data_IF_920142281027
#
_entry.id   IF_920142281027
#
_cell.length_a   1.000
_cell.length_b   1.000
_cell.length_c   1.000
_cell.angle_alpha   90.00
_cell.angle_beta   90.00
_cell.angle_gamma   90.00
#
_symmetry.space_group_name_H-M   'P 1'
#
loop_
_entity.id
_entity.type
_entity.pdbx_description
1 polymer ?
#
# COMPACT_ATOMS: atom_id res chain seq x y z
N UNK A 1 -30.11 -43.24 -42.78
CA UNK A 1 -28.62 -42.91 -43.16
C UNK A 1 -28.53 -41.19 -43.36
N UNK A 2 -27.08 -41.20 -42.35
CA UNK A 2 -27.13 -39.82 -42.40
C UNK A 2 -25.89 -39.74 -40.62
N UNK A 3 -24.66 -40.25 -41.17
CA UNK A 3 -23.68 -40.20 -39.94
C UNK A 3 -22.99 -39.19 -40.55
N UNK A 4 -22.97 -38.59 -40.98
CA UNK A 4 -22.31 -36.97 -41.34
C UNK A 4 -21.44 -36.63 -40.48
N UNK A 5 -20.50 -37.07 -39.81
CA UNK A 5 -19.53 -36.84 -38.49
C UNK A 5 -18.59 -35.72 -39.49
N UNK A 6 -18.68 -34.12 -39.68
CA UNK A 6 -17.69 -33.55 -39.98
C UNK A 6 -16.18 -34.05 -39.09
N UNK A 7 -15.13 -34.18 -39.80
CA UNK A 7 -14.19 -34.00 -38.85
C UNK A 7 -13.48 -32.45 -38.00
N UNK A 8 -13.80 -33.31 -36.91
CA UNK A 8 -13.79 -31.81 -36.12
C UNK A 8 -12.05 -30.81 -36.62
N UNK A 9 -12.40 -29.52 -37.15
CA UNK A 9 -10.89 -29.21 -37.05
C UNK A 9 -10.06 -29.44 -37.02
N UNK A 10 -8.97 -29.97 -37.28
CA UNK A 10 -7.52 -30.57 -36.65
C UNK A 10 -7.42 -28.90 -36.12
N UNK A 11 -7.00 -28.43 -34.67
CA UNK A 11 -6.41 -27.23 -34.32
C UNK A 11 -4.87 -26.92 -35.41
N UNK A 12 -4.86 -26.19 -35.63
CA UNK A 12 -3.12 -25.65 -36.06
C UNK A 12 -2.48 -25.65 -35.23
N UNK A 13 -1.05 -25.47 -35.32
CA UNK A 13 0.45 -25.58 -34.51
C UNK A 13 -0.07 -24.04 -34.09
N UNK A 14 -0.50 -23.08 -34.85
CA UNK A 14 -0.56 -21.95 -33.97
C UNK A 14 -1.54 -22.04 -32.96
N UNK A 15 -2.54 -22.57 -33.49
CA UNK A 15 -3.53 -22.36 -32.05
C UNK A 15 -3.75 -23.29 -30.80
N UNK A 16 -2.65 -24.44 -31.52
CA UNK A 16 -2.30 -25.13 -30.22
C UNK A 16 -1.42 -24.57 -29.05
N UNK A 17 -0.39 -23.82 -29.58
CA UNK A 17 0.70 -22.90 -28.69
C UNK A 17 -0.20 -22.08 -28.08
N UNK A 18 -1.25 -21.15 -28.85
CA UNK A 18 -1.96 -19.88 -27.86
C UNK A 18 -2.65 -20.60 -27.14
N UNK A 19 -3.30 -21.75 -27.51
CA UNK A 19 -4.05 -22.55 -26.16
C UNK A 19 -3.29 -22.88 -25.15
N UNK A 20 -2.28 -23.59 -25.00
CA UNK A 20 -1.49 -23.66 -24.00
C UNK A 20 -0.82 -22.22 -22.93
N UNK A 21 -0.22 -20.76 -23.58
CA UNK A 21 -0.12 -19.80 -23.30
C UNK A 21 -1.16 -19.40 -22.67
N UNK A 22 -2.31 -19.32 -23.30
CA UNK A 22 -3.49 -19.05 -22.19
C UNK A 22 -3.77 -19.08 -21.89
N UNK A 23 -3.57 -21.01 -21.10
CA UNK A 23 -3.89 -21.89 -19.95
C UNK A 23 -2.99 -21.14 -19.22
N UNK A 24 -1.88 -21.24 -19.08
CA UNK A 24 -0.77 -20.71 -18.20
C UNK A 24 -1.19 -19.38 -17.54
N UNK A 25 -1.38 -18.64 -18.58
CA UNK A 25 -1.54 -17.11 -18.35
C UNK A 25 -2.79 -17.26 -17.31
N UNK A 26 -3.95 -17.99 -17.35
CA UNK A 26 -5.39 -18.44 -16.14
C UNK A 26 -4.59 -18.84 -14.96
N UNK A 27 -3.61 -20.01 -15.30
CA UNK A 27 -3.14 -20.07 -13.79
C UNK A 27 -2.66 -19.72 -12.69
N UNK A 28 -1.63 -18.61 -14.14
CA UNK A 28 -1.18 -17.36 -12.85
C UNK A 28 -1.61 -15.91 -12.81
N UNK A 29 -3.02 -15.88 -12.90
CA UNK A 29 -4.11 -14.98 -13.27
C UNK A 29 -4.68 -15.48 -11.17
N UNK A 30 -5.13 -16.90 -11.49
CA UNK A 30 -5.71 -18.04 -10.04
C UNK A 30 -4.41 -17.70 -9.09
N UNK A 31 -3.17 -18.20 -9.25
CA UNK A 31 -2.33 -17.37 -8.42
C UNK A 31 -2.55 -16.37 -7.07
N UNK A 32 -2.56 -15.17 -8.47
CA UNK A 32 -2.04 -14.11 -8.15
C UNK A 32 -3.59 -13.87 -7.09
N UNK A 33 -5.21 -14.04 -7.51
CA UNK A 33 -6.44 -13.87 -7.15
C UNK A 33 -6.27 -14.64 -5.67
N UNK A 34 -5.49 -15.91 -5.41
CA UNK A 34 -4.96 -16.69 -4.43
C UNK A 34 -4.72 -16.11 -3.33
N UNK A 35 -3.41 -15.28 -3.99
CA UNK A 35 -2.35 -14.71 -2.73
C UNK A 35 -3.08 -13.51 -2.69
N UNK A 36 -3.75 -12.45 -3.48
CA UNK A 36 -4.42 -11.42 -2.70
C UNK A 36 -5.67 -11.63 -2.09
N UNK A 37 -6.47 -12.97 -1.95
CA UNK A 37 -7.04 -13.14 -0.85
C UNK A 37 -6.98 -13.50 0.20
N UNK A 38 -5.51 -14.45 0.11
CA UNK A 38 -4.69 -14.48 1.68
C UNK A 38 -4.33 -13.00 2.47
N UNK A 39 -3.93 -12.63 1.18
CA UNK A 39 -3.20 -11.33 1.63
C UNK A 39 -4.41 -10.09 2.90
N UNK A 40 -5.85 -10.31 1.93
CA UNK A 40 -7.13 -9.94 2.53
C UNK A 40 -7.41 -10.60 4.16
N UNK A 41 -7.39 -12.17 3.57
CA UNK A 41 -7.70 -13.02 5.10
C UNK A 41 -6.78 -12.17 6.16
N UNK A 42 -5.13 -12.66 5.88
CA UNK A 42 -4.07 -11.93 6.92
C UNK A 42 -4.77 -10.82 7.36
N UNK A 43 -5.39 -9.90 6.66
CA UNK A 43 -5.37 -8.85 7.12
C UNK A 43 -6.55 -8.14 8.10
N UNK A 44 -7.92 -9.47 8.06
CA UNK A 44 -8.64 -9.43 8.46
C UNK A 44 -8.49 -10.04 9.79
N UNK A 45 -7.84 -10.58 10.49
CA UNK A 45 -7.14 -12.04 11.94
C UNK A 45 -7.37 -10.39 12.57
N UNK A 46 -7.84 -10.89 13.78
CA UNK A 46 -7.94 -10.43 14.92
C UNK A 46 -6.79 -9.85 15.69
N UNK A 47 -6.74 -8.72 16.16
CA UNK A 47 -5.01 -8.65 16.88
C UNK A 47 -5.00 -9.38 18.28
N UNK A 48 -4.04 -10.04 18.26
CA UNK A 48 -3.94 -10.34 19.57
C UNK A 48 -3.22 -9.53 20.82
N UNK A 49 -3.69 -9.78 22.27
CA UNK A 49 -3.41 -8.82 23.44
C UNK A 49 -1.96 -9.36 23.86
N UNK A 50 -1.10 -8.63 24.12
CA UNK A 50 0.13 -9.17 24.35
C UNK A 50 -0.09 -9.19 26.23
N UNK A 51 0.91 -10.07 26.24
CA UNK A 51 0.69 -11.02 28.39
C UNK A 51 1.02 -9.86 28.71
N UNK A 52 2.14 -9.38 28.46
CA UNK A 52 2.57 -8.28 29.17
C UNK A 52 3.22 -6.81 27.69
N UNK A 53 2.39 -5.91 28.11
CA UNK A 53 2.75 -4.70 26.89
C UNK A 53 4.00 -4.24 27.40
N UNK A 54 4.75 -3.72 26.32
CA UNK A 54 5.44 -2.64 26.15
C UNK A 54 5.60 -1.40 25.73
N UNK A 55 6.57 -1.05 26.27
CA UNK A 55 7.09 0.34 25.47
C UNK A 55 8.06 0.66 24.13
N UNK A 56 7.60 0.84 22.88
CA UNK A 56 8.18 0.63 22.01
C UNK A 56 8.95 2.48 21.79
N UNK A 57 8.46 3.08 22.33
CA UNK A 57 9.15 4.71 22.25
C UNK A 57 7.91 5.56 23.11
N UNK A 58 8.26 6.92 22.06
CA UNK A 58 7.14 8.22 22.74
C UNK A 58 6.30 8.25 21.20
N UNK A 59 5.17 8.90 22.31
CA UNK A 59 4.55 9.88 21.11
C UNK A 59 3.97 11.15 21.51
N UNK A 60 3.58 12.05 20.49
CA UNK A 60 3.47 13.12 21.04
C UNK A 60 1.84 13.71 19.97
N UNK A 61 0.66 14.43 21.03
CA UNK A 61 0.03 14.78 20.29
C UNK A 61 -0.89 15.47 20.76
N UNK A 62 -1.69 16.66 20.50
CA UNK A 62 -2.65 17.64 21.04
C UNK A 62 -3.35 17.06 21.89
N UNK A 63 -3.60 18.29 23.12
CA UNK A 63 -4.73 17.97 24.22
C UNK A 63 -4.83 19.23 24.11
N UNK A 64 -6.97 19.49 24.44
CA UNK A 64 -7.11 20.93 24.77
C UNK A 64 -6.50 21.23 25.86
N UNK A 65 -6.28 22.80 26.19
CA UNK A 65 -5.87 23.37 27.46
C UNK A 65 -6.31 23.24 28.45
N UNK A 66 -6.05 23.19 29.78
CA UNK A 66 -7.02 22.89 30.89
C UNK A 66 -7.96 24.11 30.81
N UNK A 67 -7.63 25.55 30.63
CA UNK A 67 -8.46 26.73 31.39
C UNK A 67 -9.71 26.63 30.00
N UNK A 68 -9.44 25.78 28.86
CA UNK A 68 -10.46 25.72 27.81
C UNK A 68 -11.65 25.01 28.07
N UNK A 69 -10.81 23.56 28.46
CA UNK A 69 -11.11 22.34 29.05
C UNK A 69 -12.46 22.55 30.18
N UNK A 70 -12.31 23.64 31.15
CA UNK A 70 -13.26 23.84 31.96
C UNK A 70 -14.11 24.55 31.42
N UNK A 71 -14.14 24.96 30.53
CA UNK A 71 -15.04 26.10 30.05
C UNK A 71 -16.44 25.51 29.47
N UNK A 72 -17.60 26.20 28.67
CA UNK A 72 -18.40 25.91 28.49
C UNK A 72 -18.50 25.28 26.95
N UNK A 73 -17.45 25.48 26.11
CA UNK A 73 -17.18 25.30 24.75
C UNK A 73 -16.25 23.77 24.98
N UNK A 74 -15.90 23.39 25.84
CA UNK A 74 -14.79 22.74 25.85
C UNK A 74 -15.24 21.52 25.15
N UNK A 75 -16.40 20.75 25.01
CA UNK A 75 -17.01 19.66 24.53
C UNK A 75 -16.49 19.51 22.66
N UNK A 76 -17.22 20.97 22.15
CA UNK A 76 -16.90 21.37 20.73
C UNK A 76 -15.63 21.50 20.59
N UNK A 77 -14.64 22.34 21.44
CA UNK A 77 -13.36 21.95 20.86
C UNK A 77 -12.12 20.50 20.62
N UNK A 78 -12.91 19.48 22.00
CA UNK A 78 -12.53 18.27 21.93
C UNK A 78 -13.00 17.27 20.44
N UNK A 79 -14.00 17.43 20.40
CA UNK A 79 -14.69 16.61 19.05
C UNK A 79 -13.90 17.47 17.97
N UNK A 80 -13.78 18.73 17.44
CA UNK A 80 -12.97 19.34 16.79
C UNK A 80 -11.73 18.93 16.68
N UNK A 81 -10.92 18.66 17.88
CA UNK A 81 -9.60 18.35 18.04
C UNK A 81 -9.65 16.57 17.57
N UNK A 82 -10.40 15.82 17.65
CA UNK A 82 -10.28 14.36 17.26
C UNK A 82 -10.36 14.27 16.03
N UNK A 83 -10.69 15.50 15.00
CA UNK A 83 -10.72 15.23 13.72
C UNK A 83 -9.59 15.86 13.33
N UNK A 84 -8.97 16.65 13.55
CA UNK A 84 -7.69 17.67 13.36
C UNK A 84 -6.30 16.93 14.04
N UNK A 85 -6.42 15.99 15.01
CA UNK A 85 -5.21 15.79 15.84
C UNK A 85 -4.11 15.15 14.97
N UNK A 86 -3.06 15.29 15.04
CA UNK A 86 -2.14 14.26 14.57
C UNK A 86 -1.17 14.14 15.57
N UNK A 87 -0.73 12.76 15.63
CA UNK A 87 0.03 12.10 16.47
C UNK A 87 1.79 11.64 15.54
N UNK A 88 2.37 11.98 16.59
CA UNK A 88 3.78 11.45 15.72
C UNK A 88 4.48 10.81 16.96
N UNK A 89 5.20 9.68 16.29
CA UNK A 89 5.50 8.37 17.38
C UNK A 89 7.38 8.91 16.98
N UNK A 90 8.30 9.13 18.00
CA UNK A 90 9.75 8.65 18.09
C UNK A 90 10.18 7.66 19.21
N UNK A 91 11.31 7.08 18.76
CA UNK A 91 11.81 6.30 19.60
C UNK A 91 12.29 7.23 20.69
N UNK A 92 12.65 8.71 20.58
CA UNK A 92 13.38 9.57 21.67
C UNK A 92 12.41 10.36 22.25
N UNK A 93 12.22 10.59 23.50
CA UNK A 93 11.14 11.56 24.43
C UNK A 93 11.63 12.85 23.83
N UNK A 94 12.64 13.55 22.75
CA UNK A 94 12.94 14.57 22.65
C UNK A 94 12.25 15.17 21.31
N UNK A 95 12.33 14.15 20.11
CA UNK A 95 11.81 14.14 19.05
C UNK A 95 12.22 15.18 18.10
N UNK A 96 14.06 15.36 18.50
CA UNK A 96 14.63 16.17 17.96
C UNK A 96 15.04 15.11 16.51
N UNK A 97 15.07 15.98 15.07
CA UNK A 97 15.70 15.41 13.84
C UNK A 97 16.97 15.61 13.96
N UNK A 98 17.66 14.55 13.16
CA UNK A 98 19.03 14.70 12.65
C UNK A 98 18.89 15.54 11.44
N UNK A 99 19.31 16.79 11.40
CA UNK A 99 19.53 17.45 10.13
C UNK A 99 21.33 17.78 9.98
N UNK A 100 21.68 17.94 8.04
CA UNK A 100 22.61 17.87 7.75
C UNK A 100 22.82 19.75 7.50
N UNK A 101 23.72 20.32 8.12
CA UNK A 101 24.28 21.71 7.64
C UNK A 101 26.00 21.83 7.22
N UNK A 102 26.54 22.42 6.59
CA UNK A 102 27.80 22.51 6.18
C UNK A 102 28.85 21.30 6.87
N UNK A 103 28.37 20.30 5.97
CA UNK A 103 29.35 19.09 6.64
C UNK A 103 28.95 18.29 7.62
N UNK A 104 28.07 18.88 8.71
CA UNK A 104 27.77 18.41 10.36
C UNK A 104 26.56 18.11 10.32
N UNK A 105 26.48 17.03 10.96
CA UNK A 105 24.94 16.54 11.68
C UNK A 105 24.39 17.37 12.71
N UNK A 106 22.98 18.04 13.11
CA UNK A 106 22.55 18.81 13.96
C UNK A 106 21.62 18.24 14.24
N UNK A 107 21.25 18.05 15.81
CA UNK A 107 19.24 17.64 16.01
C UNK A 107 19.10 18.73 16.34
N UNK A 108 17.54 19.19 15.77
CA UNK A 108 16.64 20.17 15.71
C UNK A 108 15.72 19.42 16.01
N UNK A 109 15.12 20.31 17.38
CA UNK A 109 13.20 19.70 17.52
C UNK A 109 12.75 20.12 16.48
N UNK A 110 11.75 19.07 15.95
CA UNK A 110 10.68 19.00 14.85
C UNK A 110 9.50 19.73 15.52
N UNK A 111 9.11 20.35 15.00
CA UNK A 111 7.89 21.34 15.10
C UNK A 111 6.69 20.58 14.40
N UNK A 112 5.61 20.29 15.50
CA UNK A 112 4.35 19.30 14.83
C UNK A 112 3.68 20.88 14.95
N UNK A 113 2.43 20.76 14.28
CA UNK A 113 1.13 21.35 13.65
C UNK A 113 0.35 20.31 13.49
N UNK A 114 -1.04 20.93 13.84
CA UNK A 114 -2.57 20.27 13.58
C UNK A 114 -2.72 19.90 12.38
N UNK A 115 -3.33 18.62 12.24
CA UNK A 115 -3.78 18.14 10.52
C UNK A 115 -4.10 19.76 9.59
N UNK A 116 -3.77 20.13 8.78
CA UNK A 116 -3.95 21.31 7.76
C UNK A 116 -4.83 19.95 6.47
N UNK A 117 -6.07 21.20 6.30
CA UNK A 117 -7.48 20.08 5.21
C UNK A 117 -6.85 20.53 3.70
N UNK A 118 -6.63 19.55 2.80
CA UNK A 118 -6.53 20.24 1.78
C UNK A 118 -8.31 20.25 0.70
N UNK A 119 -8.41 20.79 -0.44
CA UNK A 119 -9.34 20.95 -0.73
C UNK A 119 -10.38 19.49 -0.87
N UNK A 120 -9.66 18.43 -1.11
CA UNK A 120 -10.76 17.18 -0.87
C UNK A 120 -10.88 16.82 0.30
N UNK A 121 -9.98 17.21 1.51
CA UNK A 121 -10.99 16.94 2.73
C UNK A 121 -11.77 17.76 2.89
N UNK A 122 -11.74 18.75 2.91
CA UNK A 122 -12.41 20.39 2.89
C UNK A 122 -14.04 19.65 2.49
N UNK A 123 -14.30 19.20 1.52
CA UNK A 123 -15.30 18.79 1.39
C UNK A 123 -15.87 17.22 1.09
N UNK A 124 -14.97 16.18 1.32
CA UNK A 124 -15.13 14.97 1.45
C UNK A 124 -14.09 14.10 2.86
N UNK A 125 -14.53 15.18 3.98
CA UNK A 125 -13.37 14.56 5.08
C UNK A 125 -14.52 13.90 6.00
N UNK A 126 -13.78 12.33 6.20
CA UNK A 126 -14.37 11.63 7.18
C UNK A 126 -13.41 11.70 8.64
N UNK A 127 -14.48 12.44 9.34
CA UNK A 127 -15.40 12.43 9.58
C UNK A 127 -15.61 14.34 9.37
N UNK A 128 -16.90 14.28 9.05
CA UNK A 128 -17.21 15.39 8.34
C UNK A 128 -17.30 16.49 9.19
N UNK A 129 -16.86 18.07 8.79
CA UNK A 129 -16.40 19.09 9.65
C UNK A 129 -17.79 19.69 9.38
N UNK A 130 -18.52 19.86 10.83
CA UNK A 130 -20.12 21.03 10.89
C UNK A 130 -19.67 22.31 10.22
N UNK A 131 -20.73 23.21 10.00
CA UNK A 131 -20.66 24.28 9.87
C UNK A 131 -19.56 24.98 10.79
N UNK A 132 -20.18 25.31 11.95
CA UNK A 132 -19.33 25.83 13.30
C UNK A 132 -17.65 25.55 13.20
N UNK A 133 -17.99 24.13 13.12
CA UNK A 133 -16.21 24.02 13.15
C UNK A 133 -15.67 24.44 11.67
N UNK A 134 -16.23 24.62 10.82
CA UNK A 134 -15.65 25.19 9.69
C UNK A 134 -15.45 26.54 9.37
N UNK A 135 -16.25 27.49 10.43
CA UNK A 135 -15.47 28.85 10.65
C UNK A 135 -14.46 28.84 11.29
N UNK A 136 -13.76 27.89 12.57
CA UNK A 136 -12.51 28.22 12.78
C UNK A 136 -11.38 27.49 12.35
N UNK A 137 -11.36 27.80 10.56
CA UNK A 137 -10.01 27.72 9.61
C UNK A 137 -10.06 28.78 8.70
N UNK A 138 -9.08 28.78 7.81
CA UNK A 138 -8.46 29.73 7.28
C UNK A 138 -8.01 29.36 5.74
N UNK A 139 -8.67 30.30 4.70
CA UNK A 139 -8.21 29.45 3.75
C UNK A 139 -6.62 30.09 3.26
N UNK A 140 -5.57 29.37 3.53
CA UNK A 140 -4.22 29.51 2.61
C UNK A 140 -3.60 29.14 1.44
N UNK A 141 -3.21 29.96 1.21
CA UNK A 141 -2.54 29.66 -0.17
C UNK A 141 -1.43 29.42 -0.89
N UNK A 142 -0.61 27.98 -0.91
CA UNK A 142 0.80 28.05 -0.57
C UNK A 142 0.88 27.41 -2.27
N UNK A 143 2.01 28.05 -2.51
CA UNK A 143 2.99 27.46 -3.53
C UNK A 143 3.67 25.60 -3.27
N UNK A 144 3.27 25.06 -3.66
CA UNK A 144 4.20 23.61 -3.64
C UNK A 144 5.36 23.16 -4.45
N UNK A 145 6.44 23.72 -3.90
CA UNK A 145 7.42 23.25 -4.57
C UNK A 145 7.77 22.39 -5.19
N UNK A 146 7.43 20.96 -4.56
CA UNK A 146 7.85 19.57 -5.20
C UNK A 146 7.13 19.49 -6.77
N UNK A 147 5.27 19.69 -6.36
CA UNK A 147 4.57 19.80 -7.53
C UNK A 147 4.45 20.72 -8.13
N UNK A 148 5.62 21.85 -7.84
CA UNK A 148 5.51 23.41 -8.92
C UNK A 148 3.71 24.03 -9.35
N UNK A 149 3.46 23.68 -8.50
CA UNK A 149 1.45 23.75 -8.48
C UNK A 149 1.23 24.82 -7.45
N UNK A 150 0.46 25.93 -6.86
CA UNK A 150 -0.52 26.40 -6.01
C UNK A 150 -1.49 25.41 -5.11
N UNK A 151 -1.02 25.14 -4.37
CA UNK A 151 -1.89 24.18 -3.31
C UNK A 151 -2.85 24.86 -2.18
N UNK A 152 -4.14 24.81 -2.51
CA UNK A 152 -4.82 25.69 -1.52
C UNK A 152 -5.28 24.64 0.06
N UNK A 153 -4.92 25.08 1.10
CA UNK A 153 -5.11 24.48 2.77
C UNK A 153 -6.07 25.44 3.37
N UNK A 154 -6.41 24.59 3.99
CA UNK A 154 -6.99 25.36 5.23
C UNK A 154 -6.50 24.90 6.25
N UNK A 155 -6.29 25.99 7.21
CA UNK A 155 -5.58 25.92 8.56
C UNK A 155 -6.13 26.25 9.72
N UNK A 156 -5.97 25.63 10.68
CA UNK A 156 -6.74 26.15 11.91
C UNK A 156 -6.25 27.49 12.26
N UNK A 157 -7.01 28.81 13.03
CA UNK A 157 -6.97 29.92 13.35
C UNK A 157 -6.30 29.54 14.48
N UNK A 158 -6.75 29.48 15.88
CA UNK A 158 -6.59 29.22 17.07
C UNK A 158 -5.99 28.10 17.73
N UNK A 159 -4.42 28.01 17.19
CA UNK A 159 -3.56 26.84 17.16
C UNK A 159 -3.04 26.72 18.76
N UNK A 160 -3.23 28.28 19.44
CA UNK A 160 -3.08 28.40 21.15
C UNK A 160 -4.07 27.31 22.09
N UNK A 161 -5.38 27.46 21.31
CA UNK A 161 -6.16 26.42 22.01
C UNK A 161 -5.48 24.72 22.66
N UNK A 162 -4.45 24.48 22.12
CA UNK A 162 -3.97 23.01 21.99
C UNK A 162 -2.61 23.69 22.56
N UNK A 163 -2.58 22.02 23.13
CA UNK A 163 -1.08 21.93 23.72
C UNK A 163 -0.55 20.68 23.39
N UNK A 164 0.85 20.64 23.09
CA UNK A 164 1.70 19.42 22.69
C UNK A 164 1.92 18.64 24.29
N UNK A 165 1.26 17.46 24.18
CA UNK A 165 1.49 16.43 25.75
C UNK A 165 2.50 15.25 24.71
N UNK A 166 3.40 14.91 25.73
CA UNK A 166 4.14 13.87 25.30
C UNK A 166 3.75 12.33 26.10
N UNK A 167 3.68 11.34 25.63
CA UNK A 167 3.48 10.25 26.28
C UNK A 167 3.85 8.73 26.07
N UNK A 168 4.19 8.16 27.11
CA UNK A 168 5.15 6.80 26.43
C UNK A 168 4.46 5.64 24.88
N UNK A 169 4.47 5.75 24.17
CA UNK A 169 3.81 4.88 23.03
C UNK A 169 3.72 3.12 23.53
N UNK A 170 3.04 2.32 24.18
CA UNK A 170 2.84 1.09 24.88
C UNK A 170 2.57 0.57 23.61
N UNK A 171 2.83 -0.63 23.15
CA UNK A 171 2.13 -1.64 22.02
C UNK A 171 1.94 -2.97 23.17
N UNK A 172 0.12 -2.93 22.77
CA UNK A 172 -0.75 -4.03 24.07
C UNK A 172 -0.97 -5.08 22.69
N UNK A 173 -1.23 -5.13 21.55
CA UNK A 173 -1.29 -6.39 21.15
C UNK A 173 -0.41 -5.93 19.61
N UNK A 174 -0.68 -7.70 19.34
CA UNK A 174 0.38 -7.89 18.02
C UNK A 174 -1.00 -8.52 16.97
N UNK A 175 -0.29 -9.09 15.43
CA UNK A 175 -1.16 -9.01 15.01
C UNK A 175 -1.14 -10.91 14.95
N UNK A 176 -2.80 -10.92 14.86
CA UNK A 176 -2.76 -13.28 15.13
C UNK A 176 -1.59 -13.62 13.26
N UNK A 177 -0.88 -14.52 13.83
CA UNK A 177 -0.38 -15.27 12.78
C UNK A 177 -1.09 -16.55 12.59
N UNK A 178 -1.61 -16.70 11.25
CA UNK A 178 -2.16 -17.92 10.84
C UNK A 178 -1.11 -18.80 10.05
N UNK A 179 -1.00 -20.09 10.64
CA UNK A 179 0.21 -20.80 10.15
C UNK A 179 0.01 -20.89 8.80
N UNK A 180 -1.46 -21.46 8.48
CA UNK A 180 -2.15 -21.99 7.31
C UNK A 180 -2.10 -21.02 6.17
N UNK A 181 -2.28 -20.10 6.59
CA UNK A 181 -2.22 -18.62 5.80
C UNK A 181 -0.86 -18.12 5.41
N UNK A 182 -0.11 -18.15 5.98
CA UNK A 182 1.83 -18.06 6.04
C UNK A 182 2.61 -18.71 5.09
N UNK A 183 1.75 -20.61 5.69
CA UNK A 183 2.44 -21.41 4.68
C UNK A 183 2.13 -21.47 3.09
N UNK A 184 1.11 -21.32 3.31
CA UNK A 184 0.33 -20.82 1.67
C UNK A 184 0.90 -19.70 0.38
N UNK A 185 1.18 -18.36 1.36
CA UNK A 185 1.93 -17.31 0.90
C UNK A 185 3.04 -17.72 0.48
N UNK A 186 3.80 -18.23 1.57
CA UNK A 186 5.56 -19.04 1.22
C UNK A 186 5.09 -19.74 0.04
N UNK A 187 4.13 -20.94 -0.01
CA UNK A 187 4.44 -21.51 -1.12
C UNK A 187 4.14 -20.60 -2.59
N UNK A 188 3.30 -19.75 -2.66
CA UNK A 188 3.17 -19.01 -3.73
C UNK A 188 4.15 -18.22 -4.17
N UNK A 189 4.66 -17.49 -2.75
CA UNK A 189 5.80 -16.66 -3.41
C UNK A 189 7.09 -17.59 -3.76
N UNK A 190 7.52 -18.79 -3.39
CA UNK A 190 8.66 -19.73 -3.87
C UNK A 190 8.02 -20.26 -5.35
N UNK A 191 6.99 -20.45 -5.79
CA UNK A 191 6.51 -20.53 -6.91
C UNK A 191 6.94 -19.57 -8.16
N UNK A 192 6.34 -18.25 -7.40
CA UNK A 192 6.45 -17.42 -8.15
C UNK A 192 7.96 -16.68 -8.96
N UNK A 193 8.83 -16.94 -7.45
CA UNK A 193 10.27 -16.65 -7.31
C UNK A 193 11.48 -17.76 -8.48
N UNK A 194 11.19 -18.77 -8.26
CA UNK A 194 11.45 -20.23 -8.47
C UNK A 194 11.63 -20.13 -9.80
N UNK A 195 10.37 -19.58 -10.47
CA UNK A 195 10.03 -19.52 -12.25
C UNK A 195 10.12 -18.06 -12.10
N UNK A 196 10.55 -17.14 -11.84
CA UNK A 196 10.17 -15.62 -12.11
C UNK A 196 9.16 -15.22 -12.79
N UNK A 197 7.97 -15.44 -12.01
CA UNK A 197 6.86 -15.51 -12.90
C UNK A 197 6.30 -13.89 -12.63
N UNK A 198 6.88 -13.41 -11.53
CA UNK A 198 6.26 -12.22 -12.06
C UNK A 198 6.05 -11.00 -12.62
N UNK A 199 7.67 -10.72 -13.42
CA UNK A 199 7.11 -10.44 -14.70
C UNK A 199 5.89 -10.37 -15.28
N UNK A 200 5.33 -12.03 -15.88
CA UNK A 200 4.64 -12.06 -16.59
C UNK A 200 3.32 -11.45 -16.02
N UNK A 201 2.98 -11.94 -14.97
CA UNK A 201 1.77 -11.81 -14.08
C UNK A 201 1.59 -10.33 -14.19
N UNK A 202 3.01 -9.30 -13.54
CA UNK A 202 2.46 -7.93 -13.57
C UNK A 202 1.75 -7.62 -14.87
N UNK A 203 2.34 -7.59 -15.96
CA UNK A 203 1.56 -7.37 -17.64
C UNK A 203 0.20 -8.12 -17.90
N UNK A 204 -0.06 -9.30 -17.37
CA UNK A 204 -1.61 -9.73 -17.15
C UNK A 204 -2.62 -8.82 -16.41
N UNK A 205 -1.83 -8.64 -15.03
CA UNK A 205 -2.96 -7.61 -14.08
C UNK A 205 -2.80 -6.63 -14.14
N UNK A 206 -1.44 -5.80 -14.54
CA UNK A 206 -1.64 -4.15 -14.51
C UNK A 206 -1.24 -3.71 -15.45
N UNK A 207 -1.20 -4.11 -16.70
CA UNK A 207 -1.04 -3.54 -17.82
C UNK A 207 0.53 -3.21 -18.06
N UNK A 208 0.69 -2.48 -18.95
CA UNK A 208 1.89 -1.39 -19.17
C UNK A 208 1.89 -0.50 -18.55
N UNK A 209 2.51 -0.87 -16.80
CA UNK A 209 2.66 0.45 -16.02
C UNK A 209 4.63 0.71 -16.67
N UNK A 210 4.40 2.18 -16.54
CA UNK A 210 5.40 2.97 -16.92
C UNK A 210 6.52 2.73 -15.99
N UNK A 211 6.28 2.47 -14.72
CA UNK A 211 7.60 1.97 -13.46
C UNK A 211 8.70 1.11 -13.72
N UNK A 212 7.84 -0.38 -14.86
CA UNK A 212 8.30 -1.08 -14.65
C UNK A 212 9.25 -1.71 -16.51
N UNK A 213 9.71 -0.13 -16.85
CA UNK A 213 9.91 -0.71 -18.21
C UNK A 213 11.57 -1.42 -18.05
N UNK A 214 12.49 -1.09 -16.93
CA UNK A 214 13.61 -1.47 -17.09
C UNK A 214 13.90 -2.88 -16.22
N UNK A 215 12.94 -3.20 -15.78
CA UNK A 215 13.13 -4.76 -14.70
C UNK A 215 12.21 -5.65 -15.38
N UNK A 216 11.86 -5.60 -16.53
CA UNK A 216 11.50 -6.39 -17.84
C UNK A 216 12.12 -6.91 -18.87
N UNK A 217 13.31 -6.96 -19.01
CA UNK A 217 14.70 -7.79 -19.50
C UNK A 217 14.00 -9.14 -19.26
N UNK A 218 13.67 -10.03 -20.04
CA UNK A 218 13.43 -11.69 -20.31
C UNK A 218 14.89 -12.23 -19.17
N UNK A 219 15.11 -12.59 -18.55
CA UNK A 219 16.63 -13.22 -18.24
C UNK A 219 16.54 -14.85 -19.17
N UNK A 220 17.38 -15.05 -19.52
CA UNK A 220 18.16 -15.73 -20.64
C UNK A 220 17.03 -17.19 -20.19
N UNK A 221 16.11 -17.65 -19.21
CA UNK A 221 15.60 -18.71 -18.90
C UNK A 221 14.39 -18.44 -19.60
N UNK A 222 14.19 -17.08 -19.35
CA UNK A 222 12.21 -17.16 -20.44
C UNK A 222 12.39 -16.88 -22.33
N UNK A 223 14.12 -16.63 -22.16
CA UNK A 223 14.11 -16.84 -24.20
C UNK A 223 13.28 -18.02 -24.56
N UNK A 224 12.61 -17.55 -25.61
CA UNK A 224 11.58 -18.17 -25.92
C UNK A 224 12.27 -19.00 -26.86
N UNK A 225 12.35 -20.78 -26.08
CA UNK A 225 13.14 -21.99 -26.92
C UNK A 225 12.13 -22.30 -28.01
N UNK A 226 11.61 -21.53 -28.25
CA UNK A 226 10.95 -22.06 -29.65
C UNK A 226 10.88 -21.16 -30.78
N UNK A 227 11.55 -20.07 -30.80
CA UNK A 227 11.59 -18.93 -31.56
C UNK A 227 12.79 -19.56 -32.78
N UNK A 228 13.91 -20.49 -32.59
CA UNK A 228 14.51 -21.27 -33.50
C UNK A 228 14.13 -22.68 -33.97
N UNK A 229 12.77 -23.14 -33.85
CA UNK A 229 12.82 -24.34 -33.62
C UNK A 229 11.93 -24.33 -35.18
N UNK A 230 12.74 -24.96 -36.25
CA UNK A 230 12.49 -25.30 -37.32
C UNK A 230 10.51 -25.64 -38.00
N UNK A 231 9.91 -24.89 -38.59
CA UNK A 231 8.67 -25.31 -38.74
C UNK A 231 8.29 -26.20 -39.05
N UNK A 232 9.08 -27.31 -39.72
CA UNK A 232 8.93 -28.80 -39.69
C UNK A 232 9.35 -29.67 -38.74
N UNK A 233 9.60 -29.36 -37.38
CA UNK A 233 10.28 -30.15 -36.29
C UNK A 233 8.61 -30.70 -35.70
N UNK A 234 8.90 -32.35 -35.12
CA UNK A 234 8.30 -33.01 -34.80
C UNK A 234 7.61 -32.83 -33.40
N UNK A 235 6.75 -33.73 -32.73
CA UNK A 235 5.67 -32.85 -31.78
C UNK A 235 6.41 -33.16 -31.09
N UNK A 236 7.26 -34.46 -30.68
CA UNK A 236 8.02 -34.45 -29.68
C UNK A 236 9.41 -33.57 -29.17
N UNK A 237 9.77 -33.12 -30.13
CA UNK A 237 10.85 -31.77 -29.95
C UNK A 237 9.88 -30.78 -29.16
N UNK A 238 8.90 -30.12 -29.35
CA UNK A 238 7.97 -29.28 -28.40
C UNK A 238 7.98 -29.45 -27.06
N UNK A 239 8.03 -31.54 -26.72
CA UNK A 239 7.91 -31.85 -25.33
C UNK A 239 9.12 -31.66 -24.37
N UNK A 240 9.97 -31.99 -24.83
CA UNK A 240 10.88 -32.03 -24.79
C UNK A 240 12.22 -31.03 -23.90
N UNK A 241 11.54 -29.61 -24.54
CA UNK A 241 12.16 -28.59 -23.72
C UNK A 241 11.30 -28.19 -22.20
N UNK A 242 10.49 -28.85 -22.22
CA UNK A 242 9.38 -28.46 -20.74
C UNK A 242 10.15 -29.52 -19.70
N UNK A 243 11.49 -30.68 -19.72
CA UNK A 243 11.99 -30.87 -18.77
C UNK A 243 13.42 -30.14 -18.44
#
# INVERSE_FOLDING_TARGET
MNTQEWPRCIKSARQKRRLVKTDRDKQLIQLYKRRWALWLQRAQLPPVALAEPYQSGWMRFFVLRDDIKRGPKAEFYETLLAKINTVECHHDKSFKRKKRRKGRYIYKAKEQKLRELDLYDWYHSKPILTERERVCFIRVESYNVKARSLQVRYVFTEPWRYVLKIAPYIITHKKALDVDIEAELAYIADRIDSNYLEPRLNRLTRGRCFRCRDDFKEPAKYINKFKNIPKYAHKEAYLELET
#
